data_IF_293687463366
#
_entry.id   IF_293687463366
#
_cell.length_a   1.000
_cell.length_b   1.000
_cell.length_c   1.000
_cell.angle_alpha   90.00
_cell.angle_beta   90.00
_cell.angle_gamma   90.00
#
_symmetry.space_group_name_H-M   'P 1'
#
loop_
_entity.id
_entity.type
_entity.pdbx_description
1 polymer ?
#
# COMPACT_ATOMS: atom_id res chain seq x y z
N UNK A 1 -2.37 -17.33 11.67
CA UNK A 1 -3.00 -16.07 11.04
C UNK A 1 -2.39 -15.25 11.24
N UNK A 2 -1.46 -14.50 10.43
CA UNK A 2 -1.08 -13.14 10.82
C UNK A 2 -2.16 -11.94 10.47
N UNK A 3 -2.22 -11.42 11.94
CA UNK A 3 -2.89 -10.02 11.91
C UNK A 3 -2.96 -8.88 11.92
N UNK A 4 -2.75 -7.65 10.85
CA UNK A 4 -2.43 -6.40 10.58
C UNK A 4 -2.92 -5.74 11.84
N UNK A 5 -2.90 -4.97 12.51
CA UNK A 5 -2.86 -4.06 13.87
C UNK A 5 -2.85 -2.93 13.14
N UNK A 6 -4.05 -2.14 13.30
CA UNK A 6 -4.81 -0.66 13.25
C UNK A 6 -4.38 -0.21 14.23
N UNK A 7 -4.19 1.19 14.30
CA UNK A 7 -4.46 2.05 15.72
C UNK A 7 -6.02 2.78 15.61
N UNK A 8 -6.56 2.41 16.35
CA UNK A 8 -7.85 3.02 16.66
C UNK A 8 -7.75 4.06 17.71
N UNK A 9 -7.39 5.34 17.56
CA UNK A 9 -6.79 6.45 18.15
C UNK A 9 -7.71 7.58 17.69
N UNK A 10 -8.31 8.55 19.62
CA UNK A 10 -8.83 9.54 18.85
C UNK A 10 -8.87 10.69 18.18
N UNK A 11 -9.40 12.09 17.37
CA UNK A 11 -8.97 12.24 15.99
C UNK A 11 -8.01 13.38 16.29
N UNK A 12 -7.99 13.85 17.64
CA UNK A 12 -7.14 14.80 17.88
C UNK A 12 -5.20 14.21 17.76
N UNK A 13 -5.35 12.85 17.98
CA UNK A 13 -4.22 12.33 17.53
C UNK A 13 -3.69 12.49 16.13
N UNK A 14 -4.51 12.31 14.92
CA UNK A 14 -4.43 12.20 13.79
C UNK A 14 -4.28 13.95 13.68
N UNK A 15 -4.77 14.79 13.82
CA UNK A 15 -5.09 16.14 13.80
C UNK A 15 -3.47 16.49 14.01
N UNK A 16 -2.88 16.44 15.45
CA UNK A 16 -1.28 16.23 15.70
C UNK A 16 -0.24 15.65 14.92
N UNK A 17 -0.60 14.60 13.93
CA UNK A 17 0.30 13.67 13.39
C UNK A 17 0.11 14.55 11.71
N UNK A 18 -1.29 14.98 11.34
CA UNK A 18 -1.10 16.10 10.30
C UNK A 18 -0.72 17.46 10.29
N UNK A 19 -0.39 18.31 11.76
CA UNK A 19 0.47 19.58 12.19
C UNK A 19 1.46 19.25 12.08
N UNK A 20 2.23 17.55 12.79
CA UNK A 20 3.27 17.36 12.82
C UNK A 20 4.47 17.16 11.15
N UNK A 21 3.27 17.14 10.50
CA UNK A 21 3.69 16.51 8.77
C UNK A 21 4.10 17.89 8.21
N UNK A 22 2.84 18.86 8.27
CA UNK A 22 3.18 20.43 7.75
C UNK A 22 4.24 21.44 8.20
N UNK A 23 4.32 21.12 9.41
CA UNK A 23 5.23 22.24 10.30
C UNK A 23 6.64 21.42 10.25
N UNK A 24 6.84 19.84 10.94
CA UNK A 24 8.05 19.86 11.03
C UNK A 24 8.43 18.29 10.31
N UNK A 25 7.50 17.53 10.01
CA UNK A 25 8.05 16.39 9.16
C UNK A 25 8.49 16.56 7.39
N UNK A 26 7.39 17.82 7.22
CA UNK A 26 7.77 17.86 5.65
C UNK A 26 9.53 17.95 5.18
N UNK A 27 10.39 18.36 5.99
CA UNK A 27 11.62 18.85 5.87
C UNK A 27 12.19 17.48 6.45
N UNK A 28 12.05 16.48 6.43
CA UNK A 28 12.50 15.04 6.05
C UNK A 28 12.26 14.57 4.61
N UNK A 29 11.29 15.48 4.13
CA UNK A 29 11.01 14.63 2.57
C UNK A 29 11.94 14.96 1.71
N UNK A 30 12.29 15.88 1.94
CA UNK A 30 13.32 16.87 1.06
C UNK A 30 14.76 15.91 0.66
N UNK A 31 15.13 15.28 1.50
CA UNK A 31 15.89 14.59 1.84
C UNK A 31 15.53 13.06 0.84
N UNK A 32 14.74 12.55 0.53
CA UNK A 32 14.36 10.67 -0.04
C UNK A 32 14.25 10.96 -1.48
N UNK A 33 14.98 11.16 -1.93
CA UNK A 33 15.18 10.79 -3.14
C UNK A 33 14.24 10.21 -4.44
N UNK A 34 14.05 8.63 -3.76
CA UNK A 34 14.20 7.33 -4.28
C UNK A 34 12.78 7.04 -3.99
N UNK A 35 11.85 7.41 -2.98
CA UNK A 35 10.68 7.26 -2.45
C UNK A 35 9.56 7.65 -3.46
N UNK A 36 8.85 6.62 -3.57
CA UNK A 36 7.21 7.22 -4.66
C UNK A 36 5.86 6.89 -3.58
N UNK A 37 6.41 6.09 -2.36
CA UNK A 37 4.44 6.35 -1.63
C UNK A 37 5.10 7.27 -0.59
N UNK A 38 3.56 7.95 -0.41
CA UNK A 38 3.42 9.48 0.54
C UNK A 38 4.12 10.31 0.61
N UNK A 39 4.04 10.57 -1.05
CA UNK A 39 4.46 11.86 -1.52
C UNK A 39 3.72 13.15 -1.55
N UNK A 40 4.11 14.25 -0.56
CA UNK A 40 3.64 15.21 -0.45
C UNK A 40 3.28 15.81 -1.33
N UNK A 41 1.87 16.44 -1.06
CA UNK A 41 1.43 17.52 -2.64
C UNK A 41 1.57 18.78 -1.91
N UNK A 42 2.68 19.68 -2.62
CA UNK A 42 3.46 20.72 -2.91
C UNK A 42 3.19 21.52 -4.06
N UNK A 43 2.84 22.49 -3.68
CA UNK A 43 2.82 23.65 -4.66
C UNK A 43 4.41 23.87 -5.50
N UNK A 44 4.46 24.83 -6.57
CA UNK A 44 5.46 25.02 -7.47
C UNK A 44 6.31 25.86 -5.89
N UNK A 45 5.92 26.39 -5.28
CA UNK A 45 6.54 27.35 -4.36
C UNK A 45 6.99 26.12 -3.17
N UNK A 46 7.28 25.13 -2.97
CA UNK A 46 7.39 24.10 -1.86
C UNK A 46 6.41 24.20 -0.98
N UNK A 47 5.36 24.72 -1.00
CA UNK A 47 4.63 24.75 -0.06
C UNK A 47 3.55 23.81 -0.04
N UNK A 48 3.15 22.77 1.05
CA UNK A 48 1.67 22.26 1.03
C UNK A 48 0.91 22.48 0.71
N UNK A 49 0.24 21.77 -0.56
CA UNK A 49 -1.22 22.27 -1.02
C UNK A 49 -2.04 22.57 0.10
N UNK A 50 -2.77 23.67 0.47
CA UNK A 50 -3.78 24.06 1.29
C UNK A 50 -4.73 23.64 0.68
N UNK A 51 -5.58 22.32 0.66
CA UNK A 51 -6.56 22.10 -0.33
C UNK A 51 -6.84 20.45 0.82
N UNK A 52 -7.60 19.15 -0.42
CA UNK A 52 -8.27 18.32 0.06
C UNK A 52 -7.12 17.25 0.29
N UNK A 53 -5.83 17.55 0.13
CA UNK A 53 -4.69 16.31 0.42
C UNK A 53 -3.51 16.55 1.07
N UNK A 54 -2.75 15.94 1.79
CA UNK A 54 -1.69 15.84 2.20
C UNK A 54 -0.65 15.48 1.19
N UNK A 55 -1.51 13.97 0.32
CA UNK A 55 -0.04 13.22 -0.23
C UNK A 55 -0.81 13.42 -1.57
N UNK A 56 -0.29 13.13 -3.16
CA UNK A 56 -0.27 12.96 -4.18
C UNK A 56 -0.84 11.61 -4.29
N UNK A 57 -2.13 11.54 -5.15
CA UNK A 57 -2.68 10.70 -5.57
C UNK A 57 -1.76 8.83 -5.26
N UNK A 58 -2.22 8.29 -4.81
CA UNK A 58 -0.79 6.93 -4.55
C UNK A 58 -1.03 6.03 -6.07
N UNK A 59 -2.17 6.02 -6.79
CA UNK A 59 -1.89 5.47 -8.22
C UNK A 59 -0.94 5.77 -9.04
N UNK A 60 -0.99 7.43 -8.97
CA UNK A 60 -0.09 7.94 -9.93
C UNK A 60 1.59 7.88 -9.71
N UNK A 61 1.91 7.87 -7.95
CA UNK A 61 3.56 7.67 -7.78
C UNK A 61 3.55 5.85 -7.89
N UNK A 62 2.88 5.24 -7.95
CA UNK A 62 2.15 3.91 -7.79
C UNK A 62 3.31 3.68 -9.71
N UNK A 63 2.37 3.79 -10.42
CA UNK A 63 2.12 3.72 -11.43
C UNK A 63 3.80 4.50 -12.36
N UNK A 64 3.99 5.65 -11.99
CA UNK A 64 5.46 6.12 -12.16
C UNK A 64 6.76 5.48 -11.64
N UNK A 65 6.61 4.92 -10.53
CA UNK A 65 7.52 4.07 -10.24
C UNK A 65 7.92 2.77 -10.56
N UNK A 66 6.52 1.88 -11.21
CA UNK A 66 6.40 0.51 -11.80
C UNK A 66 7.13 1.28 -13.31
N UNK A 67 6.54 1.91 -13.85
CA UNK A 67 6.98 2.26 -15.17
C UNK A 67 8.06 2.75 -15.59
N UNK A 68 8.96 3.43 -14.39
CA UNK A 68 10.36 3.72 -14.95
C UNK A 68 10.62 2.62 -14.75
N UNK A 69 11.02 1.40 -14.00
CA UNK A 69 11.59 0.51 -13.74
C UNK A 69 11.47 -0.17 -15.24
N UNK A 70 10.39 -0.72 -15.63
CA UNK A 70 10.59 -1.34 -17.15
C UNK A 70 10.57 -0.04 -18.38
N UNK A 71 10.67 0.92 -18.15
CA UNK A 71 11.54 1.51 -19.28
C UNK A 71 12.60 1.73 -19.18
N UNK A 72 13.35 1.53 -17.75
CA UNK A 72 15.06 1.50 -18.05
C UNK A 72 15.46 0.24 -18.00
N UNK A 73 14.41 -0.93 -18.17
CA UNK A 73 14.95 -1.87 -18.61
C UNK A 73 14.41 -1.88 -19.89
N UNK A 74 13.95 -1.86 -20.73
CA UNK A 74 13.50 -1.56 -22.12
C UNK A 74 14.82 -0.75 -22.93
N UNK A 75 15.48 -0.01 -22.39
CA UNK A 75 16.74 0.99 -22.66
C UNK A 75 17.65 0.25 -22.76
N UNK A 76 18.04 -0.47 -21.43
CA UNK A 76 19.35 -1.58 -20.86
C UNK A 76 19.04 -2.87 -22.40
N UNK A 77 17.66 -3.06 -22.32
CA UNK A 77 17.92 -4.13 -23.50
C UNK A 77 17.76 -3.70 -25.16
N UNK A 78 17.32 -2.67 -25.33
CA UNK A 78 18.13 -1.71 -26.79
C UNK A 78 19.61 -1.59 -26.92
N UNK A 79 20.32 -1.56 -25.82
CA UNK A 79 21.54 -1.31 -26.11
C UNK A 79 22.32 -2.49 -25.50
N UNK A 80 21.76 -3.52 -25.68
CA UNK A 80 21.61 -5.14 -26.15
C UNK A 80 22.81 -5.72 -24.85
N UNK A 81 22.63 -5.41 -24.14
CA UNK A 81 22.83 -5.78 -22.76
C UNK A 81 21.67 -6.95 -21.54
N UNK A 82 22.26 -7.43 -20.99
CA UNK A 82 21.37 -8.40 -20.18
C UNK A 82 20.87 -7.81 -18.86
N UNK A 83 19.87 -7.96 -18.47
CA UNK A 83 18.95 -7.70 -17.21
C UNK A 83 18.86 -8.38 -16.39
N UNK A 84 18.87 -7.62 -14.60
CA UNK A 84 17.84 -8.50 -14.08
C UNK A 84 17.15 -7.23 -13.44
N UNK A 85 15.35 -7.54 -13.49
CA UNK A 85 14.92 -6.78 -12.69
C UNK A 85 14.19 -7.50 -11.37
N UNK A 86 14.45 -6.85 -10.34
CA UNK A 86 14.42 -7.39 -8.85
C UNK A 86 13.39 -6.52 -7.97
N UNK A 87 12.12 -7.52 -7.23
CA UNK A 87 11.21 -6.74 -6.52
C UNK A 87 11.94 -7.29 -5.41
N UNK A 88 11.81 -6.42 -4.36
CA UNK A 88 11.73 -6.93 -3.00
C UNK A 88 10.56 -6.67 -2.26
N UNK A 89 10.42 -7.32 -1.24
CA UNK A 89 8.89 -6.58 0.43
C UNK A 89 9.54 -6.60 1.59
N UNK A 90 9.43 -5.96 2.47
CA UNK A 90 10.09 -5.73 3.88
C UNK A 90 8.44 -6.30 4.65
N UNK A 91 9.06 -7.85 5.15
CA UNK A 91 7.91 -8.42 6.01
C UNK A 91 7.48 -7.58 7.09
N UNK A 92 6.22 -7.28 7.83
CA UNK A 92 5.57 -6.63 8.90
C UNK A 92 6.39 -4.93 9.13
N UNK A 93 6.41 -4.60 8.06
CA UNK A 93 7.45 -3.40 7.86
C UNK A 93 7.24 -2.49 9.07
N UNK A 94 6.15 -1.72 9.04
CA UNK A 94 5.47 -0.86 10.38
C UNK A 94 5.67 -1.37 11.65
N UNK A 95 5.41 -2.41 12.11
CA UNK A 95 5.53 -3.52 12.65
C UNK A 95 7.02 -3.50 13.55
N UNK A 96 7.86 -3.88 12.10
CA UNK A 96 9.26 -4.03 12.39
C UNK A 96 10.44 -3.14 12.31
N UNK A 97 10.08 -2.18 12.57
CA UNK A 97 10.40 -0.47 11.99
C UNK A 97 11.00 -0.62 13.73
N UNK A 98 12.17 -0.26 14.27
CA UNK A 98 12.78 0.28 15.51
C UNK A 98 13.51 2.05 15.26
N UNK A 99 12.58 2.97 15.14
CA UNK A 99 12.28 3.69 15.11
C UNK A 99 13.36 4.80 16.75
N UNK A 100 14.33 5.58 16.51
CA UNK A 100 14.70 6.29 17.35
C UNK A 100 14.86 7.95 17.45
N UNK A 101 13.64 8.48 18.12
CA UNK A 101 13.21 9.97 17.73
C UNK A 101 14.31 10.82 17.91
N UNK A 102 15.18 10.22 18.84
CA UNK A 102 16.23 11.07 19.24
C UNK A 102 17.11 11.21 17.71
N UNK A 103 17.07 10.69 17.16
CA UNK A 103 17.98 10.81 15.64
C UNK A 103 17.18 12.06 14.65
N UNK A 104 15.68 11.37 14.56
CA UNK A 104 14.46 12.47 14.01
C UNK A 104 14.70 13.75 14.30
N UNK A 105 14.80 14.21 15.80
CA UNK A 105 14.95 15.27 16.08
C UNK A 105 15.89 15.96 15.80
N UNK A 106 17.39 15.22 15.94
CA UNK A 106 18.21 15.56 15.60
C UNK A 106 18.73 16.34 14.47
N UNK A 107 17.80 15.45 13.34
CA UNK A 107 17.73 15.84 12.01
C UNK A 107 17.42 16.79 11.67
N UNK A 108 15.71 17.16 12.07
CA UNK A 108 15.31 18.42 12.09
C UNK A 108 15.70 19.56 12.81
N UNK A 109 16.53 19.43 13.79
CA UNK A 109 17.13 20.74 14.78
C UNK A 109 18.22 21.21 13.58
N UNK A 110 19.05 20.82 12.62
CA UNK A 110 19.77 21.00 11.13
C UNK A 110 19.25 21.83 10.47
N UNK A 111 17.45 21.85 10.02
CA UNK A 111 16.89 22.03 9.38
C UNK A 111 16.20 23.18 9.98
N UNK A 112 15.52 23.11 10.48
CA UNK A 112 14.68 24.04 11.52
C UNK A 112 14.87 23.52 13.15
N UNK A 113 14.28 25.08 13.77
CA UNK A 113 14.89 25.24 15.02
C UNK A 113 14.06 24.43 16.06
N UNK A 114 12.44 24.27 15.60
CA UNK A 114 11.56 23.63 16.73
C UNK A 114 11.17 22.43 16.35
N UNK A 115 11.04 21.30 17.25
CA UNK A 115 11.00 20.42 17.33
C UNK A 115 9.93 19.52 18.54
N UNK A 116 8.77 20.68 18.59
CA UNK A 116 7.70 20.62 19.99
C UNK A 116 7.19 19.24 19.22
N UNK A 117 6.37 19.38 17.97
CA UNK A 117 5.80 18.61 17.46
C UNK A 117 6.02 17.15 17.68
N UNK A 118 7.82 16.88 17.18
CA UNK A 118 8.07 15.84 17.10
C UNK A 118 8.64 15.22 18.85
N UNK A 119 8.63 15.64 19.43
CA UNK A 119 8.69 15.13 21.14
C UNK A 119 7.20 15.27 21.22
N UNK A 120 6.65 15.66 21.27
CA UNK A 120 4.74 14.94 21.30
C UNK A 120 4.59 13.77 20.90
N UNK A 121 4.74 13.95 19.46
CA UNK A 121 4.97 12.47 18.27
C UNK A 121 5.44 11.30 18.88
N UNK A 122 7.07 11.79 19.29
CA UNK A 122 7.44 10.22 20.38
C UNK A 122 6.55 10.01 21.34
N UNK A 123 6.16 10.81 22.41
CA UNK A 123 5.56 10.41 23.47
C UNK A 123 3.95 9.48 22.82
N UNK A 124 3.60 9.60 21.71
CA UNK A 124 2.30 9.28 21.28
C UNK A 124 2.68 7.56 20.54
N UNK A 125 3.99 7.57 20.15
CA UNK A 125 4.46 6.64 19.82
C UNK A 125 5.16 5.61 20.44
N UNK A 126 5.74 6.23 21.54
CA UNK A 126 5.98 5.30 22.49
C UNK A 126 4.75 4.79 23.15
N UNK A 127 4.04 5.45 23.40
CA UNK A 127 2.49 5.21 24.66
C UNK A 127 1.83 3.68 23.05
N UNK A 128 2.02 3.82 21.89
CA UNK A 128 1.58 2.67 21.17
C UNK A 128 2.51 1.55 21.13
N UNK A 129 4.14 1.51 21.47
CA UNK A 129 4.57 0.85 21.04
C UNK A 129 4.38 -0.31 22.52
N UNK A 130 4.58 0.50 23.66
CA UNK A 130 4.32 -0.35 24.72
C UNK A 130 2.90 -1.00 24.85
N UNK A 131 2.05 -0.54 24.03
CA UNK A 131 0.93 -1.62 23.67
C UNK A 131 1.31 -3.19 22.97
N UNK A 132 1.77 -2.95 21.86
CA UNK A 132 1.85 -3.88 21.24
C UNK A 132 3.11 -4.98 21.98
N UNK A 133 4.31 -4.20 22.00
CA UNK A 133 5.86 -5.08 22.15
C UNK A 133 5.92 -5.12 24.08
N UNK A 134 5.43 -6.31 24.46
CA UNK A 134 5.71 -6.34 25.77
C UNK A 134 6.86 -7.36 26.42
N UNK A 135 7.75 -8.00 25.14
CA UNK A 135 8.94 -8.51 25.38
C UNK A 135 10.00 -7.90 25.30
N UNK A 136 10.06 -6.53 24.24
CA UNK A 136 11.05 -6.11 24.36
C UNK A 136 11.12 -5.18 24.11
N UNK A 137 11.08 -4.09 25.36
CA UNK A 137 11.47 -2.94 25.58
C UNK A 137 13.29 -2.42 25.77
N UNK A 138 13.57 -2.94 24.42
CA UNK A 138 14.85 -1.79 24.05
C UNK A 138 14.83 -0.57 24.19
N UNK A 139 14.83 0.41 25.34
CA UNK A 139 15.33 1.51 25.66
C UNK A 139 14.60 2.43 23.54
N UNK A 140 13.67 3.54 24.12
CA UNK A 140 13.26 4.61 23.64
C UNK A 140 13.08 4.64 21.50
N UNK A 141 13.19 3.25 21.04
CA UNK A 141 13.34 2.88 20.02
C UNK A 141 11.53 2.34 19.78
N UNK A 142 10.70 3.47 18.63
CA UNK A 142 9.29 2.89 18.57
C UNK A 142 9.31 2.24 17.21
N UNK A 143 8.18 1.30 17.35
CA UNK A 143 7.42 0.73 16.39
C UNK A 143 6.65 2.46 15.53
N UNK A 144 6.06 1.87 14.03
CA UNK A 144 5.41 2.93 13.46
C UNK A 144 3.58 2.51 13.70
N UNK A 145 3.39 2.78 13.95
CA UNK A 145 1.75 2.54 14.50
C UNK A 145 1.01 2.92 12.62
N UNK A 146 0.04 1.72 12.91
CA UNK A 146 -0.15 1.92 11.08
C UNK A 146 -1.65 2.57 11.37
N UNK A 147 -1.96 3.87 10.60
CA UNK A 147 -3.00 4.44 10.61
C UNK A 147 -3.11 5.53 10.73
N UNK A 148 -1.63 6.46 11.72
CA UNK A 148 -0.85 7.44 11.71
C UNK A 148 -0.46 8.25 10.40
N UNK A 149 -0.99 9.12 9.60
CA UNK A 149 -0.08 9.38 8.70
C UNK A 149 1.36 10.09 9.01
N UNK A 150 1.70 10.33 10.04
CA UNK A 150 3.09 10.31 10.26
C UNK A 150 3.70 9.20 9.98
N UNK A 151 3.28 7.91 10.37
CA UNK A 151 4.23 7.00 10.04
C UNK A 151 4.42 6.38 8.94
N UNK A 152 3.50 7.25 7.84
CA UNK A 152 4.04 6.67 6.46
C UNK A 152 5.38 7.65 6.22
N UNK A 153 5.56 8.96 6.61
CA UNK A 153 6.82 9.82 6.63
C UNK A 153 7.69 9.54 7.17
N UNK A 154 7.37 9.04 8.44
CA UNK A 154 8.96 8.44 9.15
C UNK A 154 9.23 7.06 8.61
N UNK A 155 8.46 6.35 7.66
CA UNK A 155 8.44 5.01 7.19
C UNK A 155 9.40 5.33 6.27
N UNK A 156 9.23 5.81 5.28
CA UNK A 156 10.13 6.34 3.99
C UNK A 156 11.52 7.20 4.83
N UNK A 157 11.42 8.20 6.02
CA UNK A 157 12.79 8.36 6.61
C UNK A 157 13.81 7.54 6.77
N UNK A 158 13.36 6.73 7.59
CA UNK A 158 13.62 5.77 8.04
C UNK A 158 14.77 4.39 6.98
N UNK A 159 14.35 4.76 6.13
CA UNK A 159 15.06 3.79 4.84
C UNK A 159 16.34 4.47 3.99
N UNK A 160 16.25 5.74 4.59
CA UNK A 160 17.26 6.61 3.84
C UNK A 160 18.47 6.05 3.54
N UNK A 161 18.84 5.59 4.15
CA UNK A 161 20.49 5.08 4.38
C UNK A 161 20.68 3.65 3.70
N UNK A 162 19.52 2.98 3.39
CA UNK A 162 19.39 1.85 2.81
C UNK A 162 19.26 2.18 1.35
N UNK A 163 18.19 3.47 0.90
CA UNK A 163 18.39 3.47 -0.19
C UNK A 163 19.85 4.35 -1.16
N UNK A 164 20.76 5.07 0.02
CA UNK A 164 21.87 5.41 -0.45
C UNK A 164 22.78 4.18 -0.65
N UNK A 165 22.83 3.48 0.45
CA UNK A 165 23.63 2.16 0.58
C UNK A 165 23.45 1.09 -1.12
N UNK A 166 22.19 0.77 -1.45
CA UNK A 166 21.94 0.32 -2.66
C UNK A 166 22.12 0.89 -4.18
N UNK A 167 22.10 2.44 -3.66
CA UNK A 167 23.12 2.88 -4.71
C UNK A 167 24.12 3.39 -5.22
N UNK A 168 25.04 3.44 -4.10
CA UNK A 168 26.11 3.46 -3.86
C UNK A 168 27.01 2.18 -4.34
N UNK A 169 26.29 1.15 -3.52
CA UNK A 169 26.93 -0.04 -3.83
C UNK A 169 26.77 -1.07 -4.69
N UNK A 170 25.64 -1.02 -5.22
CA UNK A 170 24.76 -1.61 -6.55
C UNK A 170 24.84 -1.37 -7.69
N UNK A 171 24.93 0.31 -7.72
CA UNK A 171 24.89 1.55 -8.61
C UNK A 171 23.52 0.59 -9.90
N UNK A 172 22.65 0.64 -9.90
CA UNK A 172 21.43 -0.17 -10.26
C UNK A 172 21.01 1.04 -11.67
N UNK A 173 20.64 0.73 -12.62
CA UNK A 173 19.90 1.48 -13.46
C UNK A 173 18.68 2.11 -13.18
N UNK A 174 18.30 1.84 -12.52
CA UNK A 174 17.00 1.90 -11.80
C UNK A 174 16.81 1.67 -10.74
N UNK A 175 16.69 2.59 -9.46
CA UNK A 175 16.03 2.18 -8.12
C UNK A 175 15.02 2.96 -7.50
N UNK A 176 13.93 2.24 -6.95
CA UNK A 176 12.88 3.30 -6.50
C UNK A 176 12.28 2.36 -5.26
N UNK A 177 11.70 2.67 -4.27
CA UNK A 177 11.16 2.65 -2.83
C UNK A 177 9.18 2.80 -3.43
N UNK A 178 8.15 2.36 -2.94
CA UNK A 178 7.17 2.34 -2.46
C UNK A 178 6.77 1.82 -1.08
N UNK A 179 7.06 2.13 -0.18
CA UNK A 179 7.43 2.31 1.57
C UNK A 179 7.96 1.37 1.48
N UNK A 180 7.67 0.15 1.68
CA UNK A 180 8.21 -1.22 1.96
C UNK A 180 8.65 -1.86 0.47
N UNK A 181 7.66 -1.59 -0.52
CA UNK A 181 8.30 -2.56 -1.36
C UNK A 181 9.25 -1.58 -2.68
N UNK A 182 10.16 -2.72 -2.76
CA UNK A 182 11.64 -2.29 -3.09
C UNK A 182 11.81 -2.29 -4.79
N UNK A 183 12.15 -1.52 -5.86
CA UNK A 183 12.20 -2.34 -7.37
C UNK A 183 13.37 -1.35 -7.63
N UNK A 184 13.90 -2.58 -8.23
CA UNK A 184 15.67 -2.32 -8.98
C UNK A 184 15.80 -2.71 -10.21
N UNK A 185 16.39 -1.76 -11.40
CA UNK A 185 16.69 -2.31 -12.72
C UNK A 185 18.12 -2.56 -12.68
N UNK A 186 19.05 -3.39 -12.83
CA UNK A 186 20.46 -3.53 -12.85
C UNK A 186 20.73 -4.28 -14.80
N UNK A 187 21.78 -3.83 -15.03
CA UNK A 187 23.16 -4.60 -15.98
C UNK A 187 23.21 -5.45 -15.08
N UNK A 188 23.36 -6.54 -15.90
CA UNK A 188 23.84 -7.99 -15.79
C UNK A 188 24.86 -8.07 -16.85
N UNK A 189 26.18 -9.11 -16.16
CA UNK A 189 27.16 -9.21 -17.45
C UNK A 189 26.59 -10.86 -17.48
N UNK A 190 27.38 -12.09 -18.19
CA UNK A 190 26.52 -13.07 -18.65
C UNK A 190 26.17 -13.65 -17.55
N UNK A 191 24.34 -14.21 -18.17
CA UNK A 191 23.42 -14.84 -17.21
C UNK A 191 23.84 -16.09 -16.65
N UNK A 192 24.80 -16.78 -17.42
CA UNK A 192 25.42 -18.47 -16.93
C UNK A 192 25.95 -18.52 -15.63
N UNK A 193 26.41 -17.14 -14.89
CA UNK A 193 26.79 -16.95 -13.75
C UNK A 193 25.80 -17.25 -12.94
N UNK A 194 24.48 -16.79 -13.33
CA UNK A 194 23.27 -17.09 -12.21
C UNK A 194 22.61 -18.58 -12.28
N UNK A 195 22.66 -19.32 -11.69
CA UNK A 195 21.63 -20.64 -11.85
C UNK A 195 20.57 -20.74 -11.13
N UNK A 196 19.87 -19.94 -9.77
CA UNK A 196 18.60 -19.62 -9.61
C UNK A 196 19.17 -18.18 -9.40
N UNK A 197 18.23 -17.53 -8.20
CA UNK A 197 18.00 -16.32 -7.86
C UNK A 197 18.77 -15.85 -6.37
N UNK A 198 18.92 -17.32 -5.62
CA UNK A 198 19.77 -17.20 -4.81
C UNK A 198 21.14 -16.93 -5.41
N UNK A 199 22.05 -17.15 -6.50
CA UNK A 199 23.24 -17.08 -6.88
C UNK A 199 22.97 -15.34 -6.87
N UNK A 200 21.86 -14.48 -7.55
CA UNK A 200 21.89 -12.93 -8.01
C UNK A 200 21.56 -12.54 -6.83
N UNK A 201 21.04 -12.91 -5.65
CA UNK A 201 20.50 -11.96 -3.95
C UNK A 201 22.20 -12.01 -3.80
N UNK A 202 23.26 -13.42 -3.52
CA UNK A 202 24.39 -13.24 -3.00
C UNK A 202 25.36 -12.36 -3.64
N UNK A 203 24.99 -12.33 -5.08
CA UNK A 203 26.23 -11.67 -5.95
C UNK A 203 25.52 -10.09 -5.52
N UNK A 204 24.88 -9.63 -5.81
CA UNK A 204 24.05 -8.23 -5.65
C UNK A 204 23.94 -7.43 -4.04
N UNK A 205 23.91 -8.50 -3.31
CA UNK A 205 23.26 -7.43 -1.87
C UNK A 205 24.26 -8.41 -0.40
N UNK A 206 24.39 -9.58 -0.53
CA UNK A 206 25.07 -10.60 0.30
C UNK A 206 26.48 -9.93 0.18
N UNK A 207 27.16 -9.68 -1.00
CA UNK A 207 28.67 -9.17 -1.57
C UNK A 207 28.89 -8.18 -0.82
N UNK A 208 27.97 -7.39 -0.93
CA UNK A 208 27.97 -5.84 -1.05
C UNK A 208 27.39 -5.58 0.75
N UNK A 209 27.38 -6.53 1.09
CA UNK A 209 27.18 -6.29 2.89
C UNK A 209 25.41 -5.54 3.04
N UNK A 210 24.34 -5.66 2.07
CA UNK A 210 23.00 -4.96 2.25
C UNK A 210 22.55 -5.90 2.94
N UNK A 211 22.21 -7.49 2.40
CA UNK A 211 21.56 -8.24 3.37
C UNK A 211 22.71 -9.43 3.65
N UNK A 212 21.58 -10.22 4.78
CA UNK A 212 22.60 -11.15 5.62
C UNK A 212 21.46 -12.58 5.69
N UNK A 213 22.41 -13.32 4.78
CA UNK A 213 21.31 -14.66 4.66
C UNK A 213 21.40 -14.67 6.22
N UNK A 214 20.02 -15.80 6.26
CA UNK A 214 20.23 -16.47 8.06
C UNK A 214 18.98 -18.48 7.06
N UNK A 215 19.02 -18.97 7.88
CA UNK A 215 18.31 -20.19 7.43
C UNK A 215 17.73 -20.67 8.71
N UNK A 216 16.78 -20.43 9.07
CA UNK A 216 15.74 -21.31 10.17
C UNK A 216 15.59 -22.50 10.22
N UNK A 217 16.15 -23.54 10.93
CA UNK A 217 15.83 -24.54 10.99
C UNK A 217 14.06 -24.53 11.85
N UNK A 218 13.70 -24.81 11.12
CA UNK A 218 12.12 -25.12 11.63
C UNK A 218 11.75 -26.80 12.38
N UNK A 219 11.47 -26.77 13.26
CA UNK A 219 11.51 -27.74 14.43
C UNK A 219 10.56 -29.01 13.71
N UNK A 220 10.98 -30.15 14.25
CA UNK A 220 11.34 -31.89 13.34
C UNK A 220 9.64 -32.30 13.69
N UNK A 221 8.60 -31.52 13.82
CA UNK A 221 7.43 -31.87 14.40
C UNK A 221 6.10 -32.13 13.04
N UNK A 222 6.70 -31.54 12.04
CA UNK A 222 5.63 -31.85 10.48
C UNK A 222 6.43 -32.11 9.56
N UNK A 223 6.01 -33.31 9.27
CA UNK A 223 6.88 -33.59 7.66
C UNK A 223 6.38 -32.97 6.60
N UNK A 224 7.87 -32.62 6.13
CA UNK A 224 8.48 -31.91 5.10
C UNK A 224 9.11 -30.60 5.74
N UNK A 225 10.56 -30.90 5.42
CA UNK A 225 11.92 -30.09 5.54
C UNK A 225 11.22 -28.90 4.52
N UNK A 226 10.69 -27.64 5.02
CA UNK A 226 11.07 -26.45 3.91
C UNK A 226 11.70 -25.54 4.62
N UNK A 227 13.02 -25.54 4.71
CA UNK A 227 13.97 -24.26 4.84
C UNK A 227 13.33 -23.30 4.29
N UNK A 228 12.70 -22.11 5.41
CA UNK A 228 12.97 -20.60 5.24
C UNK A 228 13.79 -20.38 5.14
N UNK A 229 14.36 -19.57 4.21
CA UNK A 229 15.18 -18.91 4.06
C UNK A 229 14.85 -17.19 4.43
N UNK A 230 15.53 -16.40 5.14
CA UNK A 230 14.55 -15.50 5.68
C UNK A 230 16.21 -14.73 5.11
N UNK A 231 16.39 -13.02 4.97
CA UNK A 231 16.88 -12.10 4.52
C UNK A 231 17.03 -10.71 5.27
N UNK A 232 18.05 -10.95 6.35
CA UNK A 232 17.91 -9.45 7.02
C UNK A 232 18.88 -7.96 6.43
N UNK A 233 18.18 -6.97 7.01
CA UNK A 233 18.55 -6.01 6.26
C UNK A 233 19.98 -5.83 6.95
N UNK A 234 21.26 -5.78 6.94
CA UNK A 234 21.99 -5.61 7.65
C UNK A 234 22.50 -4.00 9.08
N UNK A 235 22.16 -3.30 8.57
CA UNK A 235 22.27 -2.03 9.39
C UNK A 235 20.88 -1.99 10.00
N UNK A 236 20.11 -2.95 9.82
CA UNK A 236 18.29 -2.88 10.43
C UNK A 236 18.20 -3.89 11.20
N UNK A 237 18.21 -4.34 12.61
CA UNK A 237 17.98 -5.13 13.09
C UNK A 237 17.04 -5.96 13.28
N UNK A 238 15.13 -5.69 12.91
CA UNK A 238 14.09 -6.57 12.90
C UNK A 238 13.49 -6.34 11.50
N UNK A 239 14.22 -5.53 10.66
CA UNK A 239 14.02 -5.95 9.15
C UNK A 239 14.47 -7.15 8.18
N UNK A 240 12.90 -7.85 7.79
CA UNK A 240 13.34 -9.07 7.07
C UNK A 240 12.56 -9.50 6.02
N UNK A 241 13.17 -9.38 4.99
CA UNK A 241 12.49 -9.78 3.51
C UNK A 241 12.82 -11.45 3.26
N UNK A 242 11.25 -11.95 3.00
CA UNK A 242 11.13 -13.49 2.62
C UNK A 242 11.37 -13.77 1.32
N UNK A 243 12.24 -14.78 0.98
CA UNK A 243 12.60 -15.27 0.19
C UNK A 243 11.45 -15.43 -0.82
N UNK A 244 10.46 -15.91 -0.69
CA UNK A 244 9.24 -16.26 -1.36
C UNK A 244 8.60 -14.91 -1.80
N UNK A 245 8.93 -13.97 -1.37
CA UNK A 245 8.26 -12.76 -1.87
C UNK A 245 9.34 -11.83 -2.63
N UNK A 246 10.19 -12.73 -2.67
CA UNK A 246 11.48 -12.09 -3.42
C UNK A 246 10.96 -12.41 -5.14
N UNK A 247 10.76 -11.27 -6.31
CA UNK A 247 10.76 -11.49 -7.69
C UNK A 247 11.56 -11.16 -8.46
N UNK A 248 12.34 -11.98 -9.22
CA UNK A 248 13.67 -12.00 -9.93
C UNK A 248 13.07 -12.21 -11.36
N UNK A 249 13.39 -11.02 -12.48
CA UNK A 249 13.09 -11.82 -13.64
C UNK A 249 14.53 -11.37 -14.21
N UNK A 250 15.32 -12.50 -14.77
CA UNK A 250 16.54 -12.26 -16.07
C UNK A 250 16.28 -12.05 -17.33
N UNK A 251 16.72 -11.14 -17.97
CA UNK A 251 16.11 -11.03 -19.44
C UNK A 251 18.06 -11.05 -20.05
N UNK A 252 18.20 -12.11 -21.33
CA UNK A 252 19.03 -11.97 -21.78
C UNK A 252 18.73 -11.06 -23.20
N UNK A 253 19.68 -10.51 -23.67
CA UNK A 253 19.53 -8.72 -24.20
C UNK A 253 19.26 -9.26 -25.68
N UNK A 254 18.94 -10.76 -26.55
CA UNK A 254 17.97 -11.02 -27.24
C UNK A 254 16.49 -11.14 -27.19
N UNK A 255 15.98 -11.01 -25.77
CA UNK A 255 14.68 -11.23 -25.16
C UNK A 255 13.75 -10.16 -25.52
N UNK A 256 12.34 -10.79 -26.65
CA UNK A 256 12.24 -9.55 -26.86
C UNK A 256 11.28 -8.20 -25.21
N UNK A 257 10.89 -7.21 -25.62
CA UNK A 257 10.43 -6.52 -24.81
C UNK A 257 9.42 -6.69 -24.39
N UNK A 258 8.48 -7.79 -25.10
CA UNK A 258 7.10 -8.08 -24.33
C UNK A 258 6.91 -8.86 -23.17
N UNK A 259 8.29 -9.51 -23.13
CA UNK A 259 8.38 -10.34 -21.83
C UNK A 259 8.25 -9.17 -20.20
N UNK A 260 8.68 -7.82 -20.90
CA UNK A 260 8.30 -6.58 -19.84
C UNK A 260 7.28 -6.79 -19.43
N UNK A 261 6.52 -6.90 -20.31
CA UNK A 261 4.83 -6.23 -19.86
C UNK A 261 4.00 -7.75 -19.45
N UNK A 262 4.82 -9.03 -19.53
CA UNK A 262 4.28 -9.73 -18.63
C UNK A 262 4.65 -9.76 -17.13
N UNK A 263 6.13 -9.11 -16.96
CA UNK A 263 6.68 -8.96 -15.64
C UNK A 263 5.62 -7.74 -15.09
N UNK A 264 5.20 -7.04 -15.76
CA UNK A 264 4.86 -5.66 -15.24
C UNK A 264 3.27 -6.15 -14.55
N UNK A 265 2.67 -7.25 -15.09
CA UNK A 265 1.24 -7.72 -14.60
C UNK A 265 1.75 -8.83 -13.49
N UNK A 266 3.18 -9.41 -13.37
CA UNK A 266 3.41 -10.16 -12.14
C UNK A 266 3.68 -8.81 -10.69
N UNK A 267 4.74 -7.99 -11.27
CA UNK A 267 4.30 -7.04 -9.85
C UNK A 267 3.26 -6.86 -9.59
N UNK A 268 2.32 -6.22 -10.07
CA UNK A 268 0.98 -5.61 -9.98
C UNK A 268 0.26 -6.60 -9.18
N UNK A 269 0.02 -8.36 -9.54
CA UNK A 269 -0.38 -9.19 -8.65
C UNK A 269 0.32 -9.69 -7.10
N UNK A 270 1.65 -9.29 -6.54
CA UNK A 270 2.05 -9.62 -6.23
C UNK A 270 2.29 -8.50 -4.87
N UNK A 271 2.09 -6.97 -5.23
CA UNK A 271 1.81 -6.07 -4.56
C UNK A 271 0.14 -5.95 -3.79
N UNK A 272 0.52 -5.95 -2.71
CA UNK A 272 -0.74 -6.13 -1.78
C UNK A 272 -1.65 -5.05 -1.72
N UNK A 273 -1.00 -3.86 -1.75
CA UNK A 273 -2.16 -2.17 -1.49
C UNK A 273 -2.22 -2.25 -2.65
N UNK A 274 -2.31 -2.78 -3.98
CA UNK A 274 -2.11 -2.36 -5.36
C UNK A 274 -3.08 -3.41 -6.32
N UNK A 275 -3.55 -4.06 -5.56
CA UNK A 275 -4.41 -4.91 -6.28
C UNK A 275 -5.50 -4.25 -7.21
N UNK A 276 -5.95 -3.07 -6.68
CA UNK A 276 -6.81 -1.87 -7.31
C UNK A 276 -6.83 -1.20 -8.17
N UNK A 277 -6.09 -1.18 -8.70
CA UNK A 277 -5.71 0.34 -9.42
C UNK A 277 -6.51 -0.34 -10.53
N UNK A 278 -7.21 0.84 -11.04
CA UNK A 278 -8.07 0.69 -12.29
C UNK A 278 -6.90 0.66 -13.54
N UNK A 279 -7.44 -0.19 -13.95
CA UNK A 279 -6.87 -0.28 -15.75
C UNK A 279 -7.39 0.74 -16.44
N UNK A 280 -6.93 1.20 -17.39
CA UNK A 280 -7.41 2.04 -18.44
C UNK A 280 -8.14 1.48 -19.20
N UNK A 281 -8.40 0.24 -19.55
CA UNK A 281 -9.30 -0.38 -20.23
C UNK A 281 -10.14 -1.43 -19.95
N UNK A 282 -10.72 -0.52 -18.73
CA UNK A 282 -11.68 -0.72 -17.77
C UNK A 282 -12.76 0.07 -17.61
N UNK A 283 -12.41 1.16 -18.73
CA UNK A 283 -13.23 2.62 -18.89
C UNK A 283 -15.08 2.41 -19.32
N UNK A 284 -14.81 1.09 -19.55
CA UNK A 284 -16.20 0.41 -19.75
C UNK A 284 -17.29 -0.71 -19.13
N UNK A 285 -16.33 -1.25 -18.34
CA UNK A 285 -16.78 -2.20 -17.14
C UNK A 285 -17.83 -1.50 -16.02
N UNK A 286 -18.91 -2.60 -16.33
CA UNK A 286 -20.26 -2.53 -15.93
C UNK A 286 -20.36 -3.06 -14.71
N UNK A 287 -20.80 -2.67 -13.72
CA UNK A 287 -20.69 -2.87 -12.33
C UNK A 287 -21.15 -4.05 -11.53
N UNK A 288 -21.59 -4.99 -12.29
CA UNK A 288 -22.27 -6.48 -12.31
C UNK A 288 -20.93 -7.43 -12.60
N UNK A 289 -19.90 -7.04 -14.26
CA UNK A 289 -19.20 -7.73 -14.23
C UNK A 289 -17.81 -7.38 -12.56
N UNK A 290 -17.98 -6.20 -12.53
CA UNK A 290 -17.05 -5.80 -11.29
C UNK A 290 -16.93 -6.56 -10.16
N UNK A 291 -18.50 -6.71 -9.61
CA UNK A 291 -18.77 -6.95 -8.32
C UNK A 291 -18.69 -8.37 -8.25
N UNK A 292 -18.33 -9.13 -9.24
CA UNK A 292 -18.58 -11.00 -9.18
C UNK A 292 -17.37 -11.41 -10.03
N UNK A 293 -16.42 -12.51 -8.99
CA UNK A 293 -15.19 -13.34 -9.07
C UNK A 293 -15.40 -14.82 -9.78
N UNK A 294 -15.10 -15.31 -11.20
CA UNK A 294 -15.37 -16.54 -11.05
C UNK A 294 -14.39 -17.19 -10.34
N UNK A 295 -14.72 -18.31 -9.33
CA UNK A 295 -13.64 -19.46 -8.84
C UNK A 295 -13.22 -20.19 -9.55
N UNK A 296 -11.59 -20.48 -10.32
CA UNK A 296 -11.33 -21.39 -11.16
C UNK A 296 -11.01 -22.83 -9.89
N UNK A 297 -11.12 -23.89 -10.29
CA UNK A 297 -10.40 -25.89 -9.20
C UNK A 297 -9.63 -25.00 -10.10
N UNK A 298 -7.92 -25.60 -9.31
CA UNK A 298 -6.88 -25.40 -10.18
C UNK A 298 -6.67 -27.02 -11.11
N UNK A 299 -7.98 -27.34 -11.49
CA UNK A 299 -7.91 -29.18 -12.15
C UNK A 299 -7.67 -28.00 -13.34
N UNK A 300 -6.86 -29.34 -14.34
CA UNK A 300 -5.97 -29.07 -15.70
C UNK A 300 -7.50 -29.14 -16.63
N UNK A 301 -8.88 -29.26 -16.53
CA UNK A 301 -10.19 -29.42 -17.54
C UNK A 301 -11.09 -28.13 -16.95
N UNK A 302 -10.26 -27.19 -18.21
CA UNK A 302 -10.89 -25.59 -17.71
C UNK A 302 -12.49 -25.36 -18.10
N UNK A 303 -12.84 -26.22 -18.94
CA UNK A 303 -14.40 -26.17 -19.30
C UNK A 303 -15.32 -26.71 -18.50
N UNK A 304 -15.23 -27.12 -17.29
CA UNK A 304 -16.16 -28.19 -15.91
C UNK A 304 -15.62 -27.21 -14.36
N UNK A 305 -14.91 -27.01 -14.01
CA UNK A 305 -14.73 -25.94 -12.62
C UNK A 305 -14.96 -24.87 -12.52
N UNK A 306 -16.30 -24.47 -12.95
CA UNK A 306 -16.44 -22.99 -12.30
C UNK A 306 -17.44 -23.67 -11.14
N UNK A 307 -16.87 -23.25 -9.88
CA UNK A 307 -17.65 -23.89 -9.12
C UNK A 307 -18.50 -22.82 -8.29
N UNK A 308 -18.62 -21.98 -7.96
CA UNK A 308 -19.02 -20.83 -7.21
C UNK A 308 -19.02 -19.17 -8.15
N UNK A 309 -19.84 -18.18 -7.85
CA UNK A 309 -19.53 -16.70 -7.94
C UNK A 309 -19.62 -16.60 -6.62
N UNK A 310 -18.45 -15.47 -6.46
CA UNK A 310 -18.23 -15.59 -5.58
C UNK A 310 -18.20 -13.72 -5.54
N UNK A 311 -18.53 -12.83 -4.61
CA UNK A 311 -18.49 -11.19 -4.48
C UNK A 311 -17.31 -10.93 -4.66
N UNK A 312 -16.93 -9.99 -5.42
CA UNK A 312 -15.25 -9.30 -5.32
C UNK A 312 -15.62 -8.04 -4.50
N UNK A 313 -15.01 -7.54 -3.70
CA UNK A 313 -14.99 -7.05 -2.77
C UNK A 313 -13.62 -6.00 -3.23
N UNK A 314 -13.10 -6.56 -3.95
CA UNK A 314 -11.96 -5.72 -4.75
C UNK A 314 -12.20 -4.93 -6.00
N UNK A 315 -12.84 -5.34 -6.77
CA UNK A 315 -13.46 -5.24 -7.84
C UNK A 315 -14.29 -4.17 -7.58
N UNK A 316 -15.30 -4.59 -6.52
CA UNK A 316 -16.16 -3.68 -6.12
C UNK A 316 -15.65 -2.05 -6.05
N UNK A 317 -14.69 -2.08 -4.95
CA UNK A 317 -13.81 -1.21 -4.39
C UNK A 317 -13.22 -0.21 -6.10
N UNK A 318 -12.66 -1.47 -6.88
CA UNK A 318 -11.94 -0.21 -7.89
C UNK A 318 -12.63 0.48 -8.80
N UNK A 319 -13.71 -0.48 -9.02
CA UNK A 319 -14.77 0.09 -9.76
C UNK A 319 -15.43 1.30 -9.14
N UNK A 320 -15.58 1.61 -7.80
CA UNK A 320 -15.82 2.74 -7.04
C UNK A 320 -15.43 3.97 -7.15
N UNK A 321 -14.05 3.79 -6.77
CA UNK A 321 -12.81 4.04 -6.71
C UNK A 321 -12.53 5.38 -8.39
N UNK A 322 -12.45 4.15 -9.21
CA UNK A 322 -12.65 4.49 -10.80
C UNK A 322 -13.90 5.06 -11.23
N UNK A 323 -15.03 5.52 -10.69
CA UNK A 323 -16.38 6.29 -10.97
C UNK A 323 -15.96 7.81 -10.16
N UNK A 324 -15.70 7.58 -9.29
CA UNK A 324 -14.88 8.89 -8.13
C UNK A 324 -14.53 9.88 -8.74
N UNK A 325 -13.27 9.23 -9.60
CA UNK A 325 -12.73 9.68 -10.48
C UNK A 325 -12.91 10.55 -11.39
N UNK A 326 -13.47 9.71 -12.39
CA UNK A 326 -13.79 10.14 -13.53
C UNK A 326 -14.99 11.39 -12.98
N UNK A 327 -16.29 11.27 -12.10
CA UNK A 327 -16.87 12.28 -11.38
C UNK A 327 -16.48 13.63 -11.03
N UNK A 328 -15.16 13.63 -10.17
CA UNK A 328 -14.25 14.71 -9.97
C UNK A 328 -13.75 15.36 -11.22
N UNK A 329 -13.36 14.89 -12.53
CA UNK A 329 -12.65 15.17 -13.89
C UNK A 329 -13.64 15.78 -15.09
N UNK A 330 -14.83 15.32 -14.64
CA UNK A 330 -16.01 15.50 -15.96
C UNK A 330 -17.15 16.04 -14.70
N UNK A 331 -17.95 16.97 -14.62
CA UNK A 331 -19.05 17.41 -14.28
C UNK A 331 -20.12 16.35 -15.00
N UNK A 332 -20.07 14.80 -14.89
CA UNK A 332 -20.98 14.14 -15.04
C UNK A 332 -22.11 13.77 -14.54
N UNK A 333 -23.47 13.52 -14.65
CA UNK A 333 -24.79 13.33 -13.97
C UNK A 333 -24.42 11.58 -13.89
N UNK A 334 -25.20 11.06 -12.80
CA UNK A 334 -24.83 9.82 -12.39
C UNK A 334 -25.51 9.03 -13.84
N UNK A 335 -24.90 7.88 -13.87
CA UNK A 335 -25.04 6.83 -14.69
C UNK A 335 -26.30 6.24 -14.13
N UNK A 336 -27.25 6.45 -14.66
CA UNK A 336 -28.50 5.68 -13.54
C UNK A 336 -28.74 4.32 -13.57
N UNK A 337 -28.52 3.53 -14.39
CA UNK A 337 -27.49 1.89 -14.16
C UNK A 337 -27.41 1.35 -13.39
N UNK A 338 -25.49 2.25 -13.63
CA UNK A 338 -24.73 1.87 -12.72
C UNK A 338 -25.17 2.19 -11.08
N UNK A 339 -25.88 3.27 -10.81
CA UNK A 339 -26.63 3.63 -9.38
C UNK A 339 -27.65 2.37 -8.96
N UNK A 340 -28.02 2.23 -10.08
CA UNK A 340 -29.44 0.93 -10.16
C UNK A 340 -28.79 -0.56 -9.20
N UNK A 341 -27.85 -0.81 -10.50
CA UNK A 341 -26.99 -1.97 -10.12
C UNK A 341 -26.21 -1.98 -8.51
N UNK A 342 -25.38 -1.36 -8.53
CA UNK A 342 -25.26 -0.65 -6.53
C UNK A 342 -26.14 -0.65 -5.90
N UNK A 343 -27.16 0.22 -5.97
CA UNK A 343 -28.12 -0.10 -5.00
C UNK A 343 -28.73 -1.51 -4.96
N UNK A 344 -29.07 -1.72 -5.74
CA UNK A 344 -29.52 -3.09 -5.77
C UNK A 344 -28.50 -4.79 -5.03
N UNK A 345 -27.24 -4.14 -5.14
CA UNK A 345 -26.10 -5.26 -4.68
C UNK A 345 -25.81 -4.96 -3.18
N UNK A 346 -25.93 -3.92 -2.83
CA UNK A 346 -26.26 -3.68 -1.40
C UNK A 346 -27.42 -3.44 -0.91
N UNK A 347 -27.82 -4.64 -0.46
CA UNK A 347 -29.07 -5.29 0.14
C UNK A 347 -28.83 -5.94 1.41
N UNK A 348 -29.85 -6.09 1.83
CA UNK A 348 -29.60 -6.82 3.34
C UNK A 348 -28.46 -7.37 4.28
N UNK A 349 -27.95 -8.23 4.03
CA UNK A 349 -26.53 -8.54 5.18
C UNK A 349 -25.15 -7.74 4.09
N UNK A 350 -25.46 -7.30 3.20
CA UNK A 350 -24.23 -6.85 2.04
C UNK A 350 -24.01 -5.78 2.48
N UNK A 351 -25.29 -5.12 2.59
CA UNK A 351 -24.84 -3.50 3.50
C UNK A 351 -24.32 -3.58 3.85
N UNK A 352 -24.36 -4.68 5.60
CA UNK A 352 -23.41 -4.56 6.37
C UNK A 352 -21.76 -5.22 6.53
N UNK A 353 -21.33 -6.57 5.74
CA UNK A 353 -20.48 -7.26 5.15
C UNK A 353 -19.48 -6.15 4.33
N UNK A 354 -20.04 -5.02 3.96
CA UNK A 354 -19.33 -4.18 3.02
C UNK A 354 -19.20 -3.17 3.44
N UNK A 355 -19.53 -2.68 4.80
CA UNK A 355 -19.64 -0.90 5.66
C UNK A 355 -18.28 -0.73 4.78
N UNK A 356 -17.02 -1.06 5.25
CA UNK A 356 -16.16 -0.62 4.34
C UNK A 356 -15.91 0.08 3.06
N UNK A 357 -16.74 0.40 2.36
CA UNK A 357 -17.10 0.74 1.11
C UNK A 357 -17.81 1.77 1.03
N UNK A 358 -18.58 2.02 2.25
CA UNK A 358 -19.60 3.09 1.86
C UNK A 358 -19.27 4.55 2.38
N UNK A 359 -18.70 4.82 2.24
CA UNK A 359 -17.89 6.42 1.69
C UNK A 359 -17.55 6.27 0.17
N UNK A 360 -17.02 5.11 -0.11
CA UNK A 360 -16.56 5.49 -1.55
C UNK A 360 -18.03 5.49 -2.55
N UNK A 361 -18.86 4.76 -2.28
CA UNK A 361 -20.20 4.60 -2.45
C UNK A 361 -21.53 6.25 -2.27
N UNK A 362 -21.11 6.55 -1.00
CA UNK A 362 -21.72 7.86 -0.45
C UNK A 362 -21.21 9.40 -1.46
N UNK A 363 -19.72 9.07 -1.63
CA UNK A 363 -18.78 10.09 -2.34
C UNK A 363 -19.39 9.89 -3.55
N UNK A 364 -19.32 8.73 -4.53
CA UNK A 364 -19.99 8.81 -6.05
C UNK A 364 -21.40 9.67 -6.27
N UNK A 365 -22.53 9.46 -5.17
CA UNK A 365 -23.45 9.58 -4.71
C UNK A 365 -23.63 11.18 -4.97
N UNK A 366 -22.78 11.88 -3.99
CA UNK A 366 -22.71 12.94 -3.97
C UNK A 366 -22.08 13.98 -4.69
N UNK A 367 -20.87 13.35 -5.44
CA UNK A 367 -20.34 14.20 -6.92
C UNK A 367 -21.50 14.00 -8.31
N UNK A 368 -21.88 12.90 -8.45
CA UNK A 368 -22.94 12.37 -9.45
C UNK A 368 -24.42 13.57 -9.23
N UNK A 369 -24.52 14.23 -7.54
CA UNK A 369 -25.49 14.65 -7.44
C UNK A 369 -26.75 13.96 -7.62
N UNK A 370 -26.87 12.43 -6.92
CA UNK A 370 -27.71 11.61 -7.03
C UNK A 370 -28.43 11.65 -5.87
N UNK A 371 -28.80 12.11 -5.10
CA UNK A 371 -29.87 12.51 -3.94
C UNK A 371 -30.84 11.43 -3.51
N UNK A 372 -31.53 11.24 -4.76
CA UNK A 372 -32.05 9.83 -4.32
C UNK A 372 -31.94 8.45 -3.83
N UNK A 373 -30.90 8.04 -4.37
CA UNK A 373 -29.15 7.45 -4.16
C UNK A 373 -29.06 7.48 -3.20
N UNK A 374 -28.62 8.29 -2.52
CA UNK A 374 -27.89 8.34 -0.98
C UNK A 374 -29.47 7.68 -0.17
N UNK A 375 -30.39 8.22 -0.39
CA UNK A 375 -31.76 8.04 0.63
C UNK A 375 -31.69 6.80 0.34
N UNK A 376 -31.84 6.08 -0.80
CA UNK A 376 -32.45 4.40 -0.84
C UNK A 376 -31.07 3.56 -0.23
N UNK A 377 -29.84 4.39 -0.40
CA UNK A 377 -27.99 3.72 -0.13
C UNK A 377 -28.49 3.13 2.11
N UNK A 378 -28.92 4.41 2.17
CA UNK A 378 -29.10 4.73 3.51
C UNK A 378 -30.01 3.73 4.67
N UNK A 379 -31.20 4.13 3.61
CA UNK A 379 -32.68 3.35 3.96
C UNK A 379 -32.37 1.69 3.85
N UNK A 380 -31.14 1.36 2.90
CA UNK A 380 -31.17 -0.47 3.20
C UNK A 380 -29.93 -0.74 4.18
N UNK A 381 -29.23 0.31 4.36
CA UNK A 381 -28.71 0.16 5.81
C UNK A 381 -29.18 0.24 6.99
N UNK A 382 -30.55 0.66 6.86
CA UNK A 382 -31.20 0.64 8.50
C UNK A 382 -32.26 -0.45 8.33
N UNK A 383 -32.42 -0.73 7.00
CA UNK A 383 -33.16 -2.27 7.00
C UNK A 383 -32.00 -3.65 7.66
N UNK A 384 -30.72 -3.21 7.15
CA UNK A 384 -30.07 -3.98 7.73
C UNK A 384 -29.98 -4.50 8.98
N UNK A 385 -30.00 -3.51 9.51
CA UNK A 385 -29.45 -3.01 10.70
C UNK A 385 -30.99 -3.35 11.82
N UNK A 386 -31.91 -3.29 11.39
CA UNK A 386 -33.07 -3.87 11.94
C UNK A 386 -33.41 -5.65 11.94
N UNK A 387 -32.66 -6.26 10.95
CA UNK A 387 -33.18 -7.54 10.92
C UNK A 387 -31.64 -8.14 11.49
N UNK A 388 -30.80 -7.90 12.47
CA UNK A 388 -29.93 -7.99 13.24
C UNK A 388 -30.33 -9.03 13.85
N UNK A 389 -30.02 -10.11 14.55
CA UNK A 389 -30.49 -10.81 16.18
C UNK A 389 -28.91 -10.87 16.80
N UNK A 390 -28.16 -10.23 16.89
CA UNK A 390 -27.38 -10.53 17.58
C UNK A 390 -27.17 -10.33 18.98
N UNK A 391 -26.77 -10.72 20.64
CA UNK A 391 -26.45 -10.11 21.94
C UNK A 391 -26.23 -8.79 21.86
N UNK A 392 -25.56 -8.47 21.54
CA UNK A 392 -24.35 -7.20 21.44
C UNK A 392 -25.00 -5.67 20.60
N UNK A 393 -26.87 -6.58 19.75
CA UNK A 393 -26.79 -5.65 18.73
C UNK A 393 -26.87 -3.92 18.90
N UNK A 394 -27.08 -3.25 20.30
CA UNK A 394 -27.10 -1.64 20.45
C UNK A 394 -25.73 -0.84 20.45
N UNK A 395 -24.43 -1.94 20.63
CA UNK A 395 -23.27 -1.75 20.44
C UNK A 395 -22.56 -1.74 19.11
N UNK A 396 -23.00 -2.68 18.37
CA UNK A 396 -22.93 -2.86 17.15
C UNK A 396 -23.91 -1.77 16.48
N UNK A 397 -24.84 -1.58 16.42
CA UNK A 397 -25.74 -0.69 15.66
C UNK A 397 -24.84 0.89 16.07
N UNK A 398 -24.82 0.90 17.20
CA UNK A 398 -23.96 2.50 17.36
C UNK A 398 -22.83 2.77 16.91
N UNK A 399 -21.71 1.55 16.38
CA UNK A 399 -20.81 1.32 15.71
C UNK A 399 -20.94 1.43 14.44
N UNK A 400 -22.16 1.08 13.77
CA UNK A 400 -22.51 0.90 12.49
C UNK A 400 -22.93 2.56 11.92
N UNK A 401 -23.56 3.56 13.10
CA UNK A 401 -24.38 4.23 12.88
C UNK A 401 -22.75 5.70 13.10
N UNK A 402 -22.02 5.37 13.70
CA UNK A 402 -20.52 6.13 13.99
C UNK A 402 -19.89 6.07 12.39
N UNK A 403 -19.94 4.72 12.08
CA UNK A 403 -18.98 4.75 10.74
C UNK A 403 -19.73 5.35 9.34
N UNK A 404 -21.10 5.61 9.25
CA UNK A 404 -22.09 6.09 8.56
C UNK A 404 -21.92 7.69 8.13
N UNK A 405 -22.03 8.19 9.96
CA UNK A 405 -21.65 9.52 10.03
C UNK A 405 -20.24 9.82 9.94
N UNK A 406 -19.62 9.54 9.81
CA UNK A 406 -17.86 9.64 9.09
C UNK A 406 -17.77 9.37 8.10
N UNK A 407 -18.66 8.00 7.09
CA UNK A 407 -18.63 8.13 5.56
C UNK A 407 -19.29 9.83 5.04
N UNK A 408 -20.32 10.07 5.58
CA UNK A 408 -20.89 10.78 5.51
C UNK A 408 -20.59 12.18 5.50
N UNK A 409 -19.73 12.15 6.15
CA UNK A 409 -18.98 13.62 6.87
C UNK A 409 -17.67 13.72 5.67
N UNK A 410 -17.02 12.93 5.61
CA UNK A 410 -16.02 12.65 5.00
C UNK A 410 -16.57 12.45 3.14
N UNK A 411 -17.32 12.27 2.98
CA UNK A 411 -17.87 12.52 1.49
C UNK A 411 -18.39 13.81 0.98
N UNK A 412 -19.03 14.56 2.24
CA UNK A 412 -19.77 15.93 1.97
C UNK A 412 -18.28 16.91 2.04
N UNK A 413 -17.04 16.62 2.40
CA UNK A 413 -15.97 17.70 2.53
C UNK A 413 -15.58 17.42 1.31
N UNK A 414 -15.56 16.70 0.28
CA UNK A 414 -15.09 16.84 -0.88
C UNK A 414 -15.46 17.51 -2.03
N UNK A 415 -16.80 18.18 -1.50
CA UNK A 415 -17.97 18.69 -2.38
C UNK A 415 -17.99 20.57 -2.13
N UNK A 416 -17.15 20.46 -0.93
CA UNK A 416 -17.36 22.04 -0.45
C UNK A 416 -16.06 22.83 -0.96
N UNK A 417 -14.98 23.02 -1.95
CA UNK A 417 -14.55 23.54 -2.96
C UNK A 417 -15.49 23.71 -3.91
#
# INVERSE_FOLDING_TARGET
NDYIYYVNAPIELHIICVLWIMKEGQYLVEKMDFNYGYVLDKTENNNIVSGLRLFTPYYNEYQKWRDRAITSAKNILKEKQNIGIISLDIKNFYHSVRLDFNLVEKELIKIWKETILTKLLSKIYQFYTNLFDKEETCSNNTILPIGFLSSSILANWYLIDFDKKINEKISPVYYGRYVDDILLTVPLGKLSKYKDSKDLIKDLFEVNDILLKEENEIDIQKSEEEHKIIYKLIDYECLEIQQEKIIIMLLDKNEPTSVLDKFKNEIRKSSSEYRFLPNEDLMNENFEEASSKLIYDGSKNKLRSIKEFQDDKFGISAFLAKRIFLALQSNTNSNKESATQIINFFRNSRCLEYSSLWEKIITYFILTNDIPSIKLFRNNIFKALLFMTNKDKEEIIKNYHNQLSIAISLSLSIKLD
#
